data_IF_351890654209
#
_entry.id   IF_351890654209
#
_cell.length_a   1.000
_cell.length_b   1.000
_cell.length_c   1.000
_cell.angle_alpha   90.00
_cell.angle_beta   90.00
_cell.angle_gamma   90.00
#
_symmetry.space_group_name_H-M   'P 1'
#
loop_
_entity.id
_entity.type
_entity.pdbx_description
1 polymer ?
#
# COMPACT_ATOMS: atom_id res chain seq x y z
N UNK A 1 1.74 11.92 2.25
CA UNK A 1 1.34 10.32 1.73
C UNK A 1 2.05 10.36 1.01
N UNK A 2 3.47 11.03 0.18
CA UNK A 2 4.43 10.68 -0.47
C UNK A 2 5.45 10.53 0.34
N UNK A 3 6.14 10.64 1.31
CA UNK A 3 6.71 11.03 1.99
C UNK A 3 7.04 8.67 2.63
N UNK A 4 5.75 8.86 2.72
CA UNK A 4 4.97 7.44 3.33
C UNK A 4 5.23 5.98 2.11
N UNK A 5 4.94 6.66 0.93
CA UNK A 5 4.82 5.47 0.20
C UNK A 5 6.53 5.47 -0.39
N UNK A 6 7.24 6.44 -0.01
CA UNK A 6 8.72 6.43 -0.55
C UNK A 6 9.38 5.50 0.74
N UNK A 7 8.97 5.57 2.16
CA UNK A 7 9.41 4.66 2.82
C UNK A 7 8.73 3.15 2.96
N UNK A 8 7.73 2.96 2.15
CA UNK A 8 7.37 1.71 1.74
C UNK A 8 7.56 0.83 1.29
N UNK A 9 8.45 2.06 -0.24
CA UNK A 9 9.47 1.16 -1.40
C UNK A 9 10.16 0.68 -0.38
N UNK A 10 10.82 1.57 0.37
CA UNK A 10 12.31 0.89 0.82
C UNK A 10 12.24 -0.26 1.53
N UNK A 11 10.97 -0.07 2.43
CA UNK A 11 10.65 -1.34 3.10
C UNK A 11 10.90 -2.75 2.50
N UNK A 12 9.82 -2.57 0.88
CA UNK A 12 10.17 -3.74 0.28
C UNK A 12 10.94 -4.11 -0.19
N UNK A 13 11.64 -3.32 -0.85
CA UNK A 13 13.40 -3.21 -1.12
C UNK A 13 14.31 -3.94 -0.29
N UNK A 14 14.08 -3.74 1.04
CA UNK A 14 14.31 -4.34 1.86
C UNK A 14 14.24 -5.57 2.57
N UNK A 15 12.99 -5.86 2.07
CA UNK A 15 12.42 -7.08 2.67
C UNK A 15 13.21 -8.22 1.49
N UNK A 16 12.66 -8.02 -0.29
CA UNK A 16 13.23 -8.58 -1.46
C UNK A 16 14.91 -9.02 -0.75
N UNK A 17 15.50 -8.25 -0.68
CA UNK A 17 16.63 -8.40 -0.37
C UNK A 17 17.03 -9.52 0.57
N UNK A 18 16.89 -9.30 1.55
CA UNK A 18 16.40 -10.49 3.14
C UNK A 18 15.80 -11.95 3.05
N UNK A 19 14.65 -11.72 1.98
CA UNK A 19 14.00 -12.83 1.22
C UNK A 19 14.31 -13.55 0.32
N UNK A 20 15.42 -13.35 -0.47
CA UNK A 20 16.56 -13.84 -1.44
C UNK A 20 17.65 -14.31 -0.76
N UNK A 21 17.98 -14.07 0.28
CA UNK A 21 19.25 -14.55 1.00
C UNK A 21 20.13 -14.00 0.33
N UNK A 22 20.53 -12.93 -0.91
CA UNK A 22 21.79 -12.71 -1.32
C UNK A 22 21.58 -11.63 -1.91
N UNK A 23 22.29 -10.32 -0.64
CA UNK A 23 22.20 -8.62 -0.99
C UNK A 23 23.22 -8.65 -1.92
N UNK A 24 22.62 -7.52 -3.47
CA UNK A 24 23.27 -7.35 -4.34
C UNK A 24 23.48 -8.72 -5.42
N UNK A 25 23.74 -9.48 -5.37
CA UNK A 25 23.13 -10.52 -6.59
C UNK A 25 22.04 -10.24 -7.43
N UNK A 26 22.02 -10.71 -8.37
CA UNK A 26 20.77 -10.15 -9.57
C UNK A 26 19.84 -11.64 -8.99
N UNK A 27 18.77 -11.44 -8.51
CA UNK A 27 17.73 -12.02 -8.38
C UNK A 27 16.15 -12.28 -9.62
N UNK A 28 16.19 -13.04 -10.62
CA UNK A 28 15.47 -13.05 -12.05
C UNK A 28 13.79 -12.43 -11.17
N UNK A 29 13.60 -12.90 -9.76
CA UNK A 29 12.19 -12.89 -9.20
C UNK A 29 12.33 -11.79 -8.09
N UNK A 30 13.23 -10.93 -7.87
CA UNK A 30 13.24 -9.59 -7.18
C UNK A 30 12.62 -8.72 -7.34
N UNK A 31 12.10 -8.51 -8.39
CA UNK A 31 11.01 -7.43 -8.52
C UNK A 31 9.28 -8.11 -8.04
N UNK A 32 9.25 -9.39 -8.00
CA UNK A 32 7.90 -10.00 -7.97
C UNK A 32 7.79 -10.02 -6.80
N UNK A 33 9.10 -10.10 -5.59
CA UNK A 33 9.20 -9.92 -4.34
C UNK A 33 8.94 -9.18 -3.74
N UNK A 34 9.23 -8.01 -3.85
CA UNK A 34 9.53 -6.45 -4.08
C UNK A 34 7.86 -5.78 -4.02
N UNK A 35 7.53 -6.32 -5.29
CA UNK A 35 6.10 -6.03 -5.74
C UNK A 35 4.79 -6.01 -5.25
N UNK A 36 5.27 -7.61 -4.77
CA UNK A 36 4.06 -7.89 -3.97
C UNK A 36 3.88 -7.77 -2.49
N UNK A 37 5.47 -7.27 -1.82
CA UNK A 37 5.47 -6.91 -0.45
C UNK A 37 5.34 -5.11 -0.29
N UNK A 38 5.48 -4.87 -1.54
CA UNK A 38 5.13 -3.44 -1.57
C UNK A 38 3.80 -3.01 -1.67
N UNK A 39 3.07 -3.66 -2.76
CA UNK A 39 1.90 -3.56 -2.72
C UNK A 39 0.83 -4.03 -1.11
N UNK A 40 1.10 -4.86 -0.69
CA UNK A 40 0.89 -5.62 1.01
C UNK A 40 0.66 -4.47 1.73
N UNK A 41 2.15 -3.52 1.51
CA UNK A 41 2.11 -2.48 2.66
C UNK A 41 1.25 -1.19 2.23
N UNK A 42 1.18 -0.64 0.87
CA UNK A 42 0.44 0.10 0.72
C UNK A 42 -1.36 0.02 1.07
N UNK A 43 -1.60 -1.36 0.94
CA UNK A 43 -2.98 -1.64 1.16
C UNK A 43 -2.92 -1.70 2.56
N UNK A 44 -2.10 -1.60 3.33
CA UNK A 44 -2.52 -1.87 4.93
C UNK A 44 -1.96 -0.22 5.06
N UNK A 45 -1.49 0.84 4.67
CA UNK A 45 -1.77 2.26 4.80
C UNK A 45 -2.73 2.53 4.27
N UNK A 46 -2.98 2.16 3.34
CA UNK A 46 -4.67 2.89 2.98
C UNK A 46 -6.05 2.60 4.15
N UNK A 47 -5.64 1.62 4.33
CA UNK A 47 -7.06 0.71 4.96
C UNK A 47 -6.55 1.57 6.35
N UNK A 48 -5.58 2.01 7.10
CA UNK A 48 -5.28 2.53 8.39
C UNK A 48 -5.37 4.30 8.28
N UNK A 49 -5.03 4.72 6.97
CA UNK A 49 -5.40 6.16 6.61
C UNK A 49 -6.83 6.05 6.48
N UNK A 50 -7.48 5.21 5.76
CA UNK A 50 -9.26 5.26 5.55
C UNK A 50 -9.73 5.71 7.00
N UNK A 51 -9.18 3.99 7.89
CA UNK A 51 -10.01 4.02 9.66
C UNK A 51 -9.69 5.60 10.11
N UNK A 52 -8.24 6.37 10.18
CA UNK A 52 -7.96 6.76 10.84
C UNK A 52 -8.79 9.07 10.59
N UNK A 53 -8.29 8.85 8.91
CA UNK A 53 -9.05 10.31 8.41
C UNK A 53 -10.00 10.15 8.08
N UNK A 54 -10.41 9.44 7.32
CA UNK A 54 -11.76 9.36 5.83
C UNK A 54 -12.90 9.13 6.50
N UNK A 55 -13.02 7.87 7.40
CA UNK A 55 -14.10 7.04 8.10
C UNK A 55 -14.93 8.02 8.83
N UNK A 56 -15.88 8.45 8.59
CA UNK A 56 -16.88 9.30 8.98
C UNK A 56 -17.72 8.04 9.88
N UNK A 57 -17.55 8.23 10.84
CA UNK A 57 -18.40 7.09 11.96
C UNK A 57 -19.75 7.70 12.43
N UNK A 58 -20.26 9.58 12.41
CA UNK A 58 -21.32 9.71 12.43
C UNK A 58 -22.49 9.78 11.27
N UNK A 59 -21.82 9.85 10.11
CA UNK A 59 -22.31 9.38 9.03
C UNK A 59 -23.62 7.85 9.39
N UNK A 60 -24.81 8.30 8.41
CA UNK A 60 -25.83 6.90 8.08
C UNK A 60 -25.25 6.11 6.87
N UNK A 61 -23.77 6.90 5.98
CA UNK A 61 -23.64 6.66 4.59
C UNK A 61 -22.87 4.96 4.81
N UNK A 62 -23.20 4.29 4.29
CA UNK A 62 -22.86 2.58 4.24
C UNK A 62 -20.94 2.57 3.87
N UNK A 63 -20.51 2.22 4.89
CA UNK A 63 -18.52 1.98 5.03
C UNK A 63 -18.40 2.20 3.84
N UNK A 64 -18.97 0.89 2.67
CA UNK A 64 -18.31 0.26 1.17
C UNK A 64 -18.64 2.02 0.11
N UNK A 65 -19.66 3.01 0.55
CA UNK A 65 -19.69 4.05 -0.41
C UNK A 65 -18.38 4.67 0.27
N UNK A 66 -18.11 5.04 1.67
CA UNK A 66 -17.68 5.69 2.12
C UNK A 66 -16.05 4.91 1.38
N UNK A 67 -15.50 3.73 1.59
CA UNK A 67 -14.36 3.19 0.54
C UNK A 67 -14.35 3.12 -0.80
N UNK A 68 -15.06 3.20 -1.54
CA UNK A 68 -15.23 3.59 -2.73
C UNK A 68 -14.69 4.91 -3.05
N UNK A 69 -15.87 6.18 -2.37
CA UNK A 69 -14.81 7.16 -2.42
C UNK A 69 -13.54 7.62 -2.14
N UNK A 70 -13.02 7.04 -1.02
CA UNK A 70 -11.74 6.76 -0.85
C UNK A 70 -10.57 6.48 -1.54
N UNK A 71 -11.10 5.82 -2.35
CA UNK A 71 -10.37 4.61 -3.77
C UNK A 71 -10.56 6.01 -4.88
N UNK A 72 -11.36 6.05 -5.14
CA UNK A 72 -11.59 7.30 -5.92
C UNK A 72 -10.94 8.47 -5.59
N UNK A 73 -10.64 9.27 -4.88
CA UNK A 73 -10.39 10.53 -4.60
C UNK A 73 -8.28 10.07 -4.32
N UNK A 74 -8.08 8.52 -3.77
CA UNK A 74 -6.93 8.95 -4.16
C UNK A 74 -6.03 7.96 -4.38
N UNK A 75 -6.57 7.08 -5.44
CA UNK A 75 -6.30 6.23 -6.39
C UNK A 75 -6.64 6.44 -7.83
N UNK A 76 -7.08 7.31 -7.74
CA UNK A 76 -7.78 7.30 -9.19
C UNK A 76 -7.82 6.25 -10.19
N UNK A 77 -8.71 5.28 -9.70
CA UNK A 77 -9.00 4.20 -10.65
C UNK A 77 -10.64 4.48 -10.67
N UNK A 78 -10.12 4.77 -12.43
CA UNK A 78 -11.42 4.91 -13.14
C UNK A 78 -12.34 3.21 -13.47
N UNK A 79 -12.89 3.53 -13.39
CA UNK A 79 -14.23 1.98 -13.59
C UNK A 79 -13.98 1.93 -14.99
#
# INVERSE_FOLDING_TARGET
MNDRIEKLSEQADDYADDYLGTPGEFHPNWHTVRDNKFAELIIKESIIDFYRRYLDTTSNEDITVQVERYIRDHFGVEE
#
